data_IF_071587781845
#
_entry.id   IF_071587781845
#
_cell.length_a   1.000
_cell.length_b   1.000
_cell.length_c   1.000
_cell.angle_alpha   90.00
_cell.angle_beta   90.00
_cell.angle_gamma   90.00
#
_symmetry.space_group_name_H-M   'P 1'
#
loop_
_entity.id
_entity.type
_entity.pdbx_description
1 polymer ?
#
# COMPACT_ATOMS: atom_id res chain seq x y z
N UNK A 1 -69.66 28.07 -55.90
CA UNK A 1 -68.29 27.30 -56.31
C UNK A 1 -67.24 27.96 -55.09
N UNK A 2 -67.37 26.24 -54.34
CA UNK A 2 -65.87 26.29 -53.40
C UNK A 2 -65.53 27.18 -52.32
N UNK A 3 -66.43 27.43 -51.84
CA UNK A 3 -66.32 27.83 -50.03
C UNK A 3 -67.13 26.84 -49.15
N UNK A 4 -67.93 25.93 -49.10
CA UNK A 4 -69.19 25.22 -49.01
C UNK A 4 -68.38 23.71 -48.36
N UNK A 5 -66.82 23.74 -48.15
CA UNK A 5 -66.33 22.22 -47.92
C UNK A 5 -65.19 22.32 -47.05
N UNK A 6 -64.78 23.73 -46.65
CA UNK A 6 -63.84 23.85 -45.57
C UNK A 6 -64.12 24.37 -44.24
N UNK A 7 -65.40 24.80 -44.28
CA UNK A 7 -66.09 25.14 -42.73
C UNK A 7 -66.01 23.81 -41.83
N UNK A 8 -66.56 23.06 -41.95
CA UNK A 8 -66.38 21.09 -41.07
C UNK A 8 -64.73 21.25 -40.43
N UNK A 9 -64.24 21.20 -41.04
CA UNK A 9 -62.43 20.89 -41.16
C UNK A 9 -61.93 21.86 -40.17
N UNK A 10 -62.59 23.05 -40.11
CA UNK A 10 -61.38 24.09 -39.54
C UNK A 10 -62.09 23.92 -37.59
N UNK A 11 -63.86 22.94 -37.60
CA UNK A 11 -63.97 22.95 -36.62
C UNK A 11 -63.39 21.82 -35.71
N UNK A 12 -62.76 20.93 -36.72
CA UNK A 12 -62.17 19.73 -36.06
C UNK A 12 -60.48 19.91 -35.37
N UNK A 13 -59.96 21.30 -35.79
CA UNK A 13 -58.75 21.75 -35.45
C UNK A 13 -58.62 22.23 -34.10
N UNK A 14 -59.96 22.82 -33.67
CA UNK A 14 -59.90 24.10 -32.25
C UNK A 14 -60.04 22.56 -31.07
N UNK A 15 -60.30 21.28 -31.15
CA UNK A 15 -60.33 20.40 -30.14
C UNK A 15 -59.30 19.94 -29.67
N UNK A 16 -58.03 20.63 -29.53
CA UNK A 16 -56.94 20.49 -29.38
C UNK A 16 -56.19 20.99 -27.94
N UNK A 17 -57.15 22.47 -27.43
CA UNK A 17 -56.35 22.91 -26.35
C UNK A 17 -57.31 22.96 -25.14
N UNK A 18 -57.79 21.55 -24.80
CA UNK A 18 -58.18 20.91 -23.36
C UNK A 18 -56.98 20.89 -22.73
N UNK A 19 -55.90 21.25 -22.18
CA UNK A 19 -55.03 20.64 -21.39
C UNK A 19 -55.63 19.45 -20.28
N UNK A 20 -55.23 18.04 -20.46
CA UNK A 20 -55.91 17.01 -19.44
C UNK A 20 -56.03 17.49 -17.98
N UNK A 21 -56.98 17.36 -17.45
CA UNK A 21 -57.56 18.03 -16.28
C UNK A 21 -56.40 17.10 -15.21
N UNK A 22 -55.29 17.07 -15.32
CA UNK A 22 -54.32 16.46 -14.12
C UNK A 22 -53.99 17.97 -13.40
N UNK A 23 -54.35 17.84 -12.59
CA UNK A 23 -54.55 18.94 -10.78
C UNK A 23 -53.12 18.76 -11.25
N UNK A 24 -52.63 20.57 -11.34
CA UNK A 24 -51.39 21.08 -11.29
C UNK A 24 -50.73 20.55 -10.15
N UNK A 25 -49.61 20.69 -9.62
CA UNK A 25 -48.78 20.28 -8.15
C UNK A 25 -48.87 21.70 -8.33
N UNK A 26 -48.81 21.87 -6.59
CA UNK A 26 -49.62 22.83 -6.13
C UNK A 26 -47.65 23.35 -6.00
N UNK A 27 -47.87 24.83 -5.95
CA UNK A 27 -46.55 25.54 -6.16
C UNK A 27 -46.06 26.19 -5.02
N UNK A 28 -46.86 25.60 -3.98
CA UNK A 28 -46.60 25.86 -2.67
C UNK A 28 -45.09 25.21 -2.08
N UNK A 29 -44.43 26.20 -1.55
CA UNK A 29 -42.62 25.58 -1.00
C UNK A 29 -43.23 24.29 -0.46
N UNK A 30 -42.13 23.53 -0.68
CA UNK A 30 -42.01 22.15 -0.34
C UNK A 30 -41.74 22.48 1.39
N UNK A 31 -41.73 21.65 2.14
CA UNK A 31 -41.18 21.40 3.72
C UNK A 31 -39.79 21.47 3.43
N UNK A 32 -39.47 20.63 2.26
CA UNK A 32 -37.63 20.34 2.36
C UNK A 32 -37.33 21.76 2.07
N UNK A 33 -37.51 22.92 1.36
CA UNK A 33 -37.02 24.06 0.65
C UNK A 33 -36.53 25.32 2.25
N UNK A 34 -37.58 25.02 2.92
CA UNK A 34 -37.05 25.02 4.28
C UNK A 34 -36.35 24.77 4.95
N UNK A 35 -35.91 23.40 5.24
CA UNK A 35 -34.85 22.86 5.78
C UNK A 35 -33.85 23.32 6.40
N UNK A 36 -33.53 23.47 7.01
CA UNK A 36 -32.29 24.43 7.03
C UNK A 36 -31.35 23.14 6.33
N UNK A 37 -30.82 23.99 5.70
CA UNK A 37 -29.14 23.58 4.81
C UNK A 37 -28.24 22.66 5.70
N UNK A 38 -28.08 21.71 5.82
CA UNK A 38 -26.37 21.07 6.53
C UNK A 38 -25.24 21.62 6.01
N UNK A 39 -25.05 22.45 6.86
CA UNK A 39 -23.71 22.75 6.63
C UNK A 39 -22.83 21.88 6.49
N UNK A 40 -21.80 21.55 5.09
CA UNK A 40 -21.18 20.72 4.81
C UNK A 40 -20.03 20.85 5.86
N UNK A 41 -19.08 19.95 6.75
CA UNK A 41 -18.21 19.79 7.31
C UNK A 41 -17.05 20.11 6.56
N UNK A 42 -16.23 21.03 7.31
CA UNK A 42 -15.18 21.80 6.43
C UNK A 42 -14.46 20.36 6.00
N UNK A 43 -13.92 20.42 4.79
CA UNK A 43 -12.54 19.58 4.60
C UNK A 43 -11.64 19.35 6.25
N UNK A 44 -11.22 18.05 6.53
CA UNK A 44 -10.34 18.28 7.29
C UNK A 44 -9.03 19.07 7.15
N UNK A 45 -8.16 19.81 7.93
CA UNK A 45 -7.30 20.80 7.83
C UNK A 45 -5.93 19.92 7.18
N UNK A 46 -5.10 20.25 6.16
CA UNK A 46 -3.99 19.96 5.76
C UNK A 46 -3.38 18.91 6.76
N UNK A 47 -2.68 18.09 6.81
CA UNK A 47 -2.10 17.27 7.90
C UNK A 47 -0.74 18.06 7.97
N UNK A 48 -0.21 18.25 8.90
CA UNK A 48 1.19 18.59 8.97
C UNK A 48 2.04 17.30 8.40
N UNK A 49 2.93 17.37 7.44
CA UNK A 49 4.17 16.32 7.32
C UNK A 49 4.33 15.90 8.71
N UNK A 50 3.97 14.47 9.04
CA UNK A 50 4.02 13.93 10.23
C UNK A 50 5.99 13.85 10.42
N UNK A 51 6.44 14.87 11.53
CA UNK A 51 7.81 14.84 10.72
C UNK A 51 8.60 13.50 11.69
N UNK A 52 7.79 12.93 13.06
CA UNK A 52 7.83 12.37 13.66
C UNK A 52 7.94 10.92 13.22
N UNK A 53 6.79 10.39 12.06
CA UNK A 53 6.65 9.09 11.31
C UNK A 53 7.89 9.38 10.15
N UNK A 54 8.10 10.64 9.50
CA UNK A 54 9.32 10.70 8.45
C UNK A 54 10.81 10.13 9.01
N UNK A 55 11.20 10.90 10.46
CA UNK A 55 12.00 10.39 10.94
C UNK A 55 11.98 8.82 11.27
N UNK A 56 11.44 8.00 12.02
CA UNK A 56 11.08 6.64 12.02
C UNK A 56 11.26 5.67 10.63
N UNK A 57 10.63 5.95 9.72
CA UNK A 57 10.91 5.77 8.25
C UNK A 57 12.06 5.91 7.89
N UNK A 58 12.85 7.09 8.35
CA UNK A 58 14.28 7.59 7.75
C UNK A 58 14.99 6.66 8.99
N UNK A 59 15.11 6.73 9.95
CA UNK A 59 15.57 5.59 10.76
C UNK A 59 15.87 4.05 10.42
N UNK A 60 14.22 3.28 10.05
CA UNK A 60 14.77 1.99 9.63
C UNK A 60 15.45 1.62 8.59
N UNK A 61 14.70 2.72 7.34
CA UNK A 61 15.45 2.61 5.95
C UNK A 61 16.79 2.68 5.89
N UNK A 62 17.40 3.52 6.99
CA UNK A 62 19.12 3.54 7.25
C UNK A 62 19.45 2.18 7.89
N UNK A 63 18.65 1.79 9.46
CA UNK A 63 19.02 0.53 9.69
C UNK A 63 19.09 -0.89 8.75
N UNK A 64 18.09 -0.61 7.63
CA UNK A 64 17.96 -1.63 6.67
C UNK A 64 19.27 -1.52 5.66
N UNK A 65 19.72 -0.62 5.55
CA UNK A 65 21.03 -0.44 4.61
C UNK A 65 22.47 -0.58 5.51
N UNK A 66 22.10 -0.35 6.82
CA UNK A 66 23.23 -1.05 7.76
C UNK A 66 23.38 -2.51 7.32
N UNK A 67 22.24 -3.20 7.43
CA UNK A 67 22.86 -4.35 7.44
C UNK A 67 22.70 -5.00 5.86
N UNK A 68 22.10 -4.51 4.96
CA UNK A 68 22.77 -4.53 3.47
C UNK A 68 24.24 -4.48 3.59
N UNK A 69 24.83 -3.58 4.07
CA UNK A 69 26.27 -3.56 3.84
C UNK A 69 26.93 -4.25 4.75
N UNK A 70 26.50 -4.35 6.12
CA UNK A 70 27.38 -5.80 6.92
C UNK A 70 27.19 -7.49 6.17
N UNK A 71 25.67 -7.46 5.60
CA UNK A 71 25.54 -8.21 4.73
C UNK A 71 26.69 -8.81 3.64
N UNK A 72 26.56 -7.52 2.86
CA UNK A 72 27.66 -7.38 1.85
C UNK A 72 29.44 -7.84 1.91
N UNK A 73 29.83 -7.43 3.27
CA UNK A 73 31.01 -7.45 3.45
C UNK A 73 30.94 -8.70 4.61
N UNK A 74 29.87 -9.61 4.81
CA UNK A 74 30.28 -10.72 5.50
C UNK A 74 30.22 -11.87 4.03
N UNK A 75 29.75 -11.76 2.96
CA UNK A 75 29.32 -12.78 2.02
C UNK A 75 30.46 -13.26 1.50
N UNK A 76 31.52 -12.16 1.17
CA UNK A 76 32.68 -13.03 0.46
C UNK A 76 33.43 -13.86 1.61
N UNK A 77 33.38 -14.00 2.85
CA UNK A 77 34.21 -14.84 3.88
C UNK A 77 33.12 -16.29 3.61
N UNK A 78 32.10 -16.10 3.53
CA UNK A 78 30.82 -17.34 3.66
C UNK A 78 30.93 -17.68 2.23
N UNK A 79 30.81 -17.57 1.27
CA UNK A 79 31.32 -17.85 -0.24
C UNK A 79 32.12 -18.42 -0.39
N UNK A 80 33.78 -17.87 -0.10
CA UNK A 80 34.41 -18.81 0.33
C UNK A 80 35.02 -19.94 1.11
N UNK A 81 33.94 -20.33 2.10
CA UNK A 81 33.97 -21.05 2.81
C UNK A 81 32.97 -22.34 2.18
N UNK A 82 31.74 -21.93 1.90
CA UNK A 82 31.35 -22.57 0.74
C UNK A 82 31.62 -23.10 -0.41
N UNK A 83 32.73 -22.54 -0.89
CA UNK A 83 33.28 -23.06 -2.14
C UNK A 83 34.20 -24.13 -1.88
N UNK A 84 34.93 -24.17 -0.71
CA UNK A 84 35.72 -24.43 -0.39
C UNK A 84 35.20 -26.06 -0.19
N UNK A 85 33.75 -26.18 0.73
CA UNK A 85 33.12 -27.36 1.12
C UNK A 85 32.40 -27.97 0.17
N UNK A 86 32.53 -27.67 -1.27
CA UNK A 86 31.53 -28.33 -2.66
C UNK A 86 32.20 -29.57 -2.45
N UNK A 87 31.03 -30.52 -2.67
CA UNK A 87 31.68 -32.04 -2.69
C UNK A 87 32.36 -32.75 -1.36
N UNK A 88 32.60 -31.66 -0.20
CA UNK A 88 33.00 -32.28 1.11
C UNK A 88 32.01 -33.18 1.70
N UNK A 89 32.39 -33.80 2.61
CA UNK A 89 31.81 -35.07 3.19
C UNK A 89 31.19 -34.08 4.11
N UNK A 90 29.58 -34.53 5.12
CA UNK A 90 28.73 -33.83 5.70
C UNK A 90 30.13 -34.39 7.48
N UNK A 91 29.72 -33.18 8.09
CA UNK A 91 31.03 -33.14 9.24
C UNK A 91 32.39 -33.22 8.94
N UNK A 92 32.78 -32.85 7.30
CA UNK A 92 34.19 -32.70 7.51
C UNK A 92 34.69 -30.94 8.10
N UNK A 93 35.90 -31.38 8.35
CA UNK A 93 36.46 -29.65 8.38
C UNK A 93 35.63 -28.72 7.72
N UNK A 94 35.79 -28.70 6.92
CA UNK A 94 35.76 -27.55 5.35
C UNK A 94 34.29 -27.47 5.68
N UNK A 95 33.22 -28.31 6.15
CA UNK A 95 31.54 -28.18 6.12
C UNK A 95 31.37 -27.65 6.94
N UNK A 96 32.06 -28.08 8.51
CA UNK A 96 31.45 -27.22 9.25
C UNK A 96 32.15 -25.73 9.44
N UNK A 97 33.14 -25.48 8.84
CA UNK A 97 33.32 -24.27 8.20
C UNK A 97 32.84 -23.53 7.93
N UNK A 98 32.09 -23.75 6.67
CA UNK A 98 31.13 -23.30 5.65
C UNK A 98 29.71 -22.69 6.82
N UNK A 99 29.60 -23.63 7.37
CA UNK A 99 28.47 -23.77 7.87
C UNK A 99 28.43 -22.18 9.45
N UNK A 100 29.59 -22.45 10.18
CA UNK A 100 29.84 -21.31 11.02
C UNK A 100 30.06 -19.80 9.92
N UNK A 101 30.75 -19.68 8.75
CA UNK A 101 30.34 -18.41 8.40
C UNK A 101 29.36 -18.27 7.47
N UNK A 102 28.50 -19.11 6.88
CA UNK A 102 27.19 -19.04 6.97
C UNK A 102 25.63 -18.65 7.95
N UNK A 103 26.21 -19.06 9.25
CA UNK A 103 25.40 -18.98 10.43
C UNK A 103 25.95 -17.29 10.84
N UNK A 104 26.96 -16.70 10.22
CA UNK A 104 27.86 -15.41 10.66
C UNK A 104 27.21 -14.65 9.60
N UNK A 105 27.11 -14.83 8.15
CA UNK A 105 26.85 -14.12 7.24
C UNK A 105 25.00 -14.16 7.57
N UNK A 106 24.18 -15.02 8.25
CA UNK A 106 23.08 -15.16 8.77
C UNK A 106 22.71 -13.62 9.73
N UNK A 107 23.72 -13.70 10.35
CA UNK A 107 23.52 -12.61 11.97
C UNK A 107 23.73 -11.42 11.07
N UNK A 108 24.77 -11.05 10.47
CA UNK A 108 24.99 -9.87 9.37
C UNK A 108 23.71 -9.41 9.39
N UNK A 109 22.35 -10.24 8.58
CA UNK A 109 21.86 -9.60 7.96
C UNK A 109 20.48 -9.47 8.93
N UNK A 110 20.67 -9.57 10.43
CA UNK A 110 19.93 -9.35 11.19
C UNK A 110 19.01 -7.42 11.40
N UNK A 111 20.42 -6.80 10.91
CA UNK A 111 19.80 -5.22 11.20
C UNK A 111 18.88 -5.31 9.57
N UNK A 112 18.77 -5.85 8.48
CA UNK A 112 17.66 -6.36 7.75
C UNK A 112 16.15 -6.46 8.14
N UNK A 113 16.14 -7.47 8.65
CA UNK A 113 15.17 -8.02 9.22
C UNK A 113 14.35 -7.28 10.01
N UNK A 114 15.20 -7.29 10.99
CA UNK A 114 15.25 -5.99 12.37
C UNK A 114 14.09 -4.49 11.78
N UNK A 115 14.26 -3.82 10.78
CA UNK A 115 14.05 -2.86 10.01
C UNK A 115 12.97 -3.27 9.29
N UNK A 116 12.38 -4.49 8.66
CA UNK A 116 11.42 -4.37 8.00
C UNK A 116 10.11 -4.69 8.72
N UNK A 117 10.74 -5.54 9.94
CA UNK A 117 9.50 -5.90 11.32
C UNK A 117 8.91 -4.61 11.67
N UNK A 118 10.34 -3.54 11.72
CA UNK A 118 9.95 -2.39 12.32
C UNK A 118 8.82 -1.43 11.85
N UNK A 119 9.38 -1.43 10.24
CA UNK A 119 8.75 -0.54 9.18
C UNK A 119 7.17 -1.48 9.42
N UNK A 120 7.29 -2.86 9.07
CA UNK A 120 5.45 -3.35 9.33
C UNK A 120 4.51 -3.35 10.35
N UNK A 121 5.70 -2.97 11.50
CA UNK A 121 4.49 -2.83 12.72
C UNK A 121 4.08 -1.28 12.41
N UNK A 122 4.87 0.07 12.13
CA UNK A 122 4.81 1.11 12.33
C UNK A 122 3.49 1.30 10.86
N UNK A 123 3.62 0.61 9.98
CA UNK A 123 2.42 0.69 9.06
C UNK A 123 0.96 -0.34 9.72
N UNK A 124 1.36 -1.03 10.36
CA UNK A 124 -0.21 -1.39 10.99
C UNK A 124 -0.58 -0.34 12.45
N UNK A 125 0.42 -0.08 13.04
CA UNK A 125 0.22 1.00 13.78
C UNK A 125 -0.52 2.16 13.16
N UNK A 126 -0.03 2.79 11.99
CA UNK A 126 -0.39 3.85 11.37
C UNK A 126 -1.88 3.70 11.00
N UNK A 127 -2.09 2.53 10.10
CA UNK A 127 -3.32 2.49 9.90
C UNK A 127 -4.56 2.22 10.94
N UNK A 128 -4.00 1.78 11.68
CA UNK A 128 -5.44 1.86 13.25
C UNK A 128 -5.04 3.41 13.78
N UNK A 129 -4.43 4.16 13.49
CA UNK A 129 -4.49 5.53 14.25
C UNK A 129 -5.47 6.38 12.71
N UNK A 130 -5.16 6.06 12.07
CA UNK A 130 -5.93 6.42 10.43
C UNK A 130 -7.45 5.64 10.87
N UNK A 131 -7.61 4.71 10.80
CA UNK A 131 -8.92 4.18 11.33
C UNK A 131 -9.88 4.58 12.72
N UNK A 132 -8.71 5.00 13.64
CA UNK A 132 -9.49 5.52 14.86
C UNK A 132 -9.89 7.13 14.63
N UNK A 133 -9.03 8.09 13.64
CA UNK A 133 -9.19 9.47 13.14
C UNK A 133 -8.21 9.86 14.04
N UNK A 134 -7.32 9.62 14.61
CA UNK A 134 -6.03 10.09 15.22
C UNK A 134 -4.92 10.85 14.27
N UNK A 135 -4.74 10.30 13.16
CA UNK A 135 -3.47 10.24 12.35
C UNK A 135 -4.18 10.37 11.07
N UNK A 136 -3.26 10.90 9.96
CA UNK A 136 -3.95 10.83 8.44
C UNK A 136 -2.83 10.82 7.58
N UNK A 137 -3.04 10.07 6.27
CA UNK A 137 -2.24 10.07 5.70
C UNK A 137 -0.78 9.30 5.87
N UNK A 138 0.41 9.17 5.07
CA UNK A 138 2.01 8.84 5.44
C UNK A 138 1.85 7.03 5.11
N UNK A 139 1.05 6.33 4.80
CA UNK A 139 0.81 4.77 4.14
C UNK A 139 1.78 4.75 3.06
N UNK A 140 1.76 5.89 1.89
CA UNK A 140 2.53 5.69 0.91
C UNK A 140 3.86 5.54 0.97
N UNK A 141 4.45 6.40 1.91
CA UNK A 141 5.68 6.32 2.35
C UNK A 141 6.31 5.38 2.97
N UNK A 142 5.06 4.87 3.83
CA UNK A 142 5.52 3.66 4.72
C UNK A 142 5.53 2.26 3.95
N UNK A 143 4.67 2.20 2.94
CA UNK A 143 4.53 1.24 2.08
C UNK A 143 5.97 1.12 1.18
N UNK A 144 6.05 2.53 0.43
CA UNK A 144 7.63 2.12 -0.53
C UNK A 144 8.67 1.89 0.83
N UNK A 145 8.85 2.29 2.02
CA UNK A 145 10.03 1.72 2.67
C UNK A 145 9.97 0.56 3.31
N UNK A 146 9.32 0.08 3.52
CA UNK A 146 8.56 -1.47 3.25
C UNK A 146 9.09 -2.61 2.31
N UNK A 147 8.81 -2.04 1.19
CA UNK A 147 9.25 -2.34 0.03
C UNK A 147 10.61 -2.66 -0.39
N UNK A 148 11.55 -1.51 0.19
CA UNK A 148 12.96 -1.13 0.00
C UNK A 148 13.48 -2.41 0.66
N UNK A 149 12.82 -2.06 2.09
CA UNK A 149 13.58 -2.89 2.85
C UNK A 149 13.40 -5.18 2.45
N UNK A 150 12.03 -5.04 2.30
CA UNK A 150 11.85 -6.34 1.85
C UNK A 150 12.35 -6.65 1.15
N UNK A 151 12.91 -6.28 -0.79
CA UNK A 151 13.66 -5.94 -1.57
C UNK A 151 15.18 -6.91 -1.01
N UNK A 152 15.97 -5.86 -0.35
CA UNK A 152 17.03 -6.22 0.48
C UNK A 152 16.88 -7.48 1.28
N UNK A 153 15.79 -7.70 1.79
CA UNK A 153 15.91 -8.83 2.87
C UNK A 153 16.07 -10.42 1.76
N UNK A 154 14.89 -10.19 1.14
CA UNK A 154 14.78 -11.29 -0.18
C UNK A 154 16.20 -11.73 -1.12
N UNK A 155 16.93 -10.44 -1.33
CA UNK A 155 17.81 -11.02 -1.82
C UNK A 155 19.09 -11.08 -0.99
N UNK A 156 19.25 -10.87 0.53
CA UNK A 156 19.74 -11.54 1.12
C UNK A 156 19.30 -13.11 1.42
N UNK A 157 18.46 -13.63 1.43
CA UNK A 157 18.05 -14.44 1.94
C UNK A 157 17.93 -15.62 0.38
N UNK A 158 17.99 -15.31 -0.51
CA UNK A 158 18.06 -16.37 -2.20
C UNK A 158 19.88 -16.50 -1.81
N UNK A 159 20.50 -15.23 -1.37
CA UNK A 159 22.35 -16.05 -1.44
C UNK A 159 22.42 -16.34 -0.57
N UNK A 160 21.62 -16.44 0.67
CA UNK A 160 22.31 -17.21 1.68
C UNK A 160 21.61 -18.66 1.30
N UNK A 161 20.44 -19.11 0.89
CA UNK A 161 20.36 -20.61 0.42
C UNK A 161 20.98 -21.01 -0.83
N UNK A 162 21.62 -20.01 -1.86
CA UNK A 162 22.60 -20.17 -2.79
C UNK A 162 23.78 -20.83 -2.22
N UNK A 163 24.11 -20.59 -0.92
CA UNK A 163 25.14 -20.74 -0.33
C UNK A 163 24.68 -22.16 0.46
N UNK A 164 23.61 -22.22 1.24
CA UNK A 164 23.65 -23.61 1.58
C UNK A 164 23.21 -24.70 0.90
N UNK A 165 22.57 -24.45 -0.12
CA UNK A 165 22.19 -25.48 -1.39
C UNK A 165 23.37 -26.25 -1.94
N UNK A 166 24.97 -25.66 -1.80
CA UNK A 166 26.16 -26.34 -1.99
C UNK A 166 26.81 -26.87 -1.50
N UNK A 167 26.25 -26.82 0.04
CA UNK A 167 27.22 -28.12 1.16
C UNK A 167 25.84 -29.24 0.78
N UNK A 168 26.78 -30.60 1.38
CA UNK A 168 26.54 -31.83 1.79
C UNK A 168 25.09 -31.87 2.26
N UNK A 169 24.10 -32.44 2.44
CA UNK A 169 22.91 -32.34 3.06
C UNK A 169 23.43 -33.54 3.94
N UNK A 170 22.94 -33.82 5.53
CA UNK A 170 23.11 -34.48 6.45
C UNK A 170 21.55 -35.74 6.32
#
# INVERSE_FOLDING_TARGET
>A
MMTRRLLPYLALLLSGCTGAQLSYPSLAKRPIESAPVAEATPPPAPVVADARLAEQISRFTAQSETGRTGFDAAYATAEKAARAASGSSVSSDAWVAAQVAISALETARNDSVSALASLDTLYVDRTSAIADGKESGGLDALDTARTAALAIVDSQNDRIDALKGRLAQP
#
